data_IF_412927737547
#
_entry.id   IF_412927737547
#
_cell.length_a   1.000
_cell.length_b   1.000
_cell.length_c   1.000
_cell.angle_alpha   90.00
_cell.angle_beta   90.00
_cell.angle_gamma   90.00
#
_symmetry.space_group_name_H-M   'P 1'
#
loop_
_entity.id
_entity.type
_entity.pdbx_description
1 polymer ?
#
# COMPACT_ATOMS: atom_id res chain seq x y z
N UNK A 1 44.53 -28.21 -15.96
CA UNK A 1 42.95 -28.32 -16.30
C UNK A 1 42.11 -27.26 -15.14
N UNK A 2 41.82 -25.94 -15.77
CA UNK A 2 41.23 -24.85 -14.94
C UNK A 2 39.84 -25.51 -14.67
N UNK A 3 38.82 -25.45 -13.96
CA UNK A 3 37.58 -25.25 -14.35
C UNK A 3 36.79 -24.03 -13.49
N UNK A 4 36.04 -23.59 -14.37
CA UNK A 4 35.64 -22.11 -13.86
C UNK A 4 34.90 -22.70 -13.06
N UNK A 5 34.84 -21.06 -12.27
CA UNK A 5 33.54 -19.69 -11.81
C UNK A 5 32.06 -20.44 -11.63
N UNK A 6 32.14 -20.33 -10.48
CA UNK A 6 30.62 -19.69 -9.65
C UNK A 6 29.97 -19.11 -10.68
N UNK A 7 28.47 -18.62 -10.32
CA UNK A 7 28.22 -17.66 -9.58
C UNK A 7 26.90 -17.61 -8.36
N UNK A 8 27.37 -17.20 -7.63
CA UNK A 8 26.63 -16.52 -6.55
C UNK A 8 26.34 -14.78 -6.56
N UNK A 9 25.80 -15.01 -7.68
CA UNK A 9 25.10 -13.59 -8.07
C UNK A 9 23.39 -12.95 -8.08
N UNK A 10 22.50 -14.06 -7.93
CA UNK A 10 21.27 -13.84 -7.48
C UNK A 10 20.67 -13.00 -6.32
N UNK A 11 21.00 -13.47 -5.00
CA UNK A 11 20.86 -12.94 -3.90
C UNK A 11 20.61 -11.30 -4.01
N UNK A 12 21.77 -10.59 -4.65
CA UNK A 12 22.36 -9.43 -4.39
C UNK A 12 21.30 -8.63 -5.13
N UNK A 13 20.70 -8.88 -6.39
CA UNK A 13 20.13 -7.46 -7.16
C UNK A 13 19.04 -7.10 -6.41
N UNK A 14 18.14 -8.42 -5.92
CA UNK A 14 16.45 -7.84 -5.50
C UNK A 14 16.89 -7.13 -3.63
N UNK A 15 18.08 -6.84 -3.46
CA UNK A 15 18.39 -6.37 -1.85
C UNK A 15 18.14 -4.80 -1.94
N UNK A 16 19.24 -4.74 -3.26
CA UNK A 16 19.27 -3.17 -4.23
C UNK A 16 18.38 -2.45 -4.24
N UNK A 17 17.75 -3.09 -4.75
CA UNK A 17 16.36 -2.54 -5.27
C UNK A 17 15.51 -1.73 -4.10
N UNK A 18 15.29 -2.72 -3.03
CA UNK A 18 14.67 -2.04 -2.43
C UNK A 18 15.46 -1.22 -1.22
N UNK A 19 16.21 -1.01 -1.19
CA UNK A 19 17.33 0.03 -0.82
C UNK A 19 16.93 1.86 -1.02
N UNK A 20 16.67 1.13 -2.38
CA UNK A 20 16.86 2.85 -3.20
C UNK A 20 15.59 3.29 -3.24
N UNK A 21 14.18 2.38 -2.31
CA UNK A 21 12.95 3.25 -2.96
C UNK A 21 12.37 3.42 -1.30
N UNK A 22 11.73 4.71 -1.37
CA UNK A 22 11.70 6.00 -0.41
C UNK A 22 10.40 4.90 0.11
N UNK A 23 10.87 5.18 1.77
CA UNK A 23 9.93 4.25 2.82
C UNK A 23 8.50 5.01 2.94
N UNK A 24 7.79 4.63 2.79
CA UNK A 24 5.91 5.14 3.43
C UNK A 24 6.60 5.39 5.27
N UNK A 25 6.42 6.74 5.15
CA UNK A 25 6.55 7.65 6.58
C UNK A 25 5.12 6.96 7.44
N UNK A 26 4.70 7.06 8.73
CA UNK A 26 4.38 7.14 9.47
C UNK A 26 3.05 8.28 9.60
N UNK A 27 3.39 9.24 9.35
CA UNK A 27 2.39 10.59 9.24
C UNK A 27 1.78 10.87 7.79
N UNK A 28 1.00 11.70 8.14
CA UNK A 28 0.24 12.39 6.82
C UNK A 28 1.06 12.77 6.34
N UNK A 29 1.87 13.76 6.74
CA UNK A 29 2.92 14.79 5.97
C UNK A 29 4.23 13.87 5.12
N UNK A 30 4.88 12.90 6.01
CA UNK A 30 5.55 12.01 5.73
C UNK A 30 4.93 10.68 4.80
N UNK A 31 3.71 10.85 4.15
CA UNK A 31 3.08 9.42 3.63
C UNK A 31 3.73 9.84 2.16
N UNK A 32 4.24 8.24 1.82
CA UNK A 32 4.73 8.21 0.50
C UNK A 32 3.63 8.20 -0.49
N UNK A 33 3.98 9.45 -1.77
CA UNK A 33 2.82 9.86 -2.59
C UNK A 33 2.55 8.77 -3.40
N UNK A 34 1.47 8.33 -4.28
CA UNK A 34 1.29 7.36 -4.85
C UNK A 34 1.13 8.26 -6.34
N UNK A 35 1.64 7.72 -7.27
CA UNK A 35 1.87 7.82 -8.64
C UNK A 35 1.67 6.90 -9.54
N UNK A 36 1.54 6.88 -10.74
CA UNK A 36 0.29 8.05 -11.44
C UNK A 36 -0.64 7.96 -10.82
N UNK A 37 -1.37 9.04 -10.76
CA UNK A 37 -2.93 8.87 -10.66
C UNK A 37 -3.91 9.86 -11.41
N UNK A 38 -4.71 9.58 -11.94
CA UNK A 38 -5.08 8.25 -12.43
C UNK A 38 -4.26 6.62 -12.84
N UNK A 39 -3.93 5.64 -12.94
CA UNK A 39 -3.39 4.68 -12.85
C UNK A 39 -2.83 3.55 -11.81
N UNK A 40 -1.94 3.02 -12.12
CA UNK A 40 -1.68 2.14 -10.95
C UNK A 40 -0.30 2.47 -10.47
N UNK A 41 -0.67 1.99 -8.91
CA UNK A 41 0.57 1.71 -7.93
C UNK A 41 0.82 0.09 -7.52
N UNK A 42 2.17 -0.54 -7.60
CA UNK A 42 1.91 -1.28 -6.97
C UNK A 42 3.22 -1.29 -5.67
N UNK A 43 3.28 -1.54 -4.85
CA UNK A 43 4.23 -1.59 -3.78
C UNK A 43 4.57 -3.24 -3.25
N UNK A 44 5.92 -3.49 -2.66
CA UNK A 44 5.76 -4.82 -1.89
C UNK A 44 6.76 -4.24 -0.83
N UNK A 45 5.99 -4.04 0.60
CA UNK A 45 6.72 -3.51 1.60
C UNK A 45 6.88 -5.03 2.93
N UNK A 46 7.25 -3.90 4.18
CA UNK A 46 6.98 -5.02 5.13
C UNK A 46 6.77 -3.48 6.61
N UNK A 47 5.66 -4.44 7.09
CA UNK A 47 5.02 -2.84 8.68
C UNK A 47 5.47 -4.14 9.99
N UNK A 48 5.45 -3.35 10.73
CA UNK A 48 5.53 -4.31 12.36
C UNK A 48 5.33 -3.10 13.65
N UNK A 49 5.32 -3.13 14.76
CA UNK A 49 4.46 -2.35 15.57
C UNK A 49 5.29 -1.28 15.37
N UNK A 50 6.10 -1.10 15.57
CA UNK A 50 7.21 0.66 15.55
C UNK A 50 6.94 0.89 14.49
N UNK A 51 6.38 0.32 13.00
CA UNK A 51 6.21 0.58 11.98
C UNK A 51 5.11 0.80 10.94
N UNK A 52 4.82 1.88 10.54
CA UNK A 52 3.52 2.21 9.82
C UNK A 52 3.29 2.71 8.91
N UNK A 53 2.82 2.33 7.58
CA UNK A 53 2.88 3.26 6.15
C UNK A 53 1.69 3.72 6.18
N UNK A 54 1.86 5.08 5.30
CA UNK A 54 0.92 5.44 5.16
C UNK A 54 1.02 6.24 3.46
N UNK A 55 0.44 5.99 2.41
CA UNK A 55 0.24 6.14 1.22
C UNK A 55 -0.63 7.12 0.82
N UNK A 56 0.17 8.45 -0.02
CA UNK A 56 -0.74 9.51 -0.13
C UNK A 56 -1.41 9.23 -2.02
N UNK A 57 -3.05 9.78 -1.95
CA UNK A 57 -3.54 9.73 -2.92
C UNK A 57 -4.09 10.97 -3.11
N UNK A 58 -3.49 11.61 -4.05
CA UNK A 58 -4.24 12.75 -4.51
C UNK A 58 -4.91 13.00 -5.64
N UNK A 59 -6.23 12.75 -5.58
CA UNK A 59 -7.22 12.28 -6.56
C UNK A 59 -7.91 13.85 -6.86
N UNK A 60 -7.83 14.34 -8.04
CA UNK A 60 -8.20 15.37 -8.87
C UNK A 60 -9.68 15.55 -9.16
N UNK A 61 -9.93 14.42 -9.80
CA UNK A 61 -11.52 13.84 -10.59
C UNK A 61 -12.02 13.04 -9.67
N UNK A 62 -13.17 12.92 -9.91
CA UNK A 62 -14.38 12.12 -9.21
C UNK A 62 -13.81 10.61 -9.78
N UNK A 63 -13.50 9.72 -9.00
CA UNK A 63 -12.95 8.46 -9.48
C UNK A 63 -13.41 7.17 -8.67
N UNK A 64 -12.85 6.02 -9.61
CA UNK A 64 -12.75 4.83 -8.89
C UNK A 64 -11.86 4.40 -8.50
N UNK A 65 -11.45 4.02 -6.73
CA UNK A 65 -10.38 3.07 -6.77
C UNK A 65 -10.07 1.77 -6.18
N UNK A 66 -9.75 0.74 -7.01
CA UNK A 66 -9.06 -0.69 -6.29
C UNK A 66 -8.67 -0.84 -5.76
N UNK A 67 -8.82 -1.27 -4.52
CA UNK A 67 -7.21 -1.53 -3.75
C UNK A 67 -7.11 -3.10 -3.85
N UNK A 68 -5.97 -3.85 -3.37
CA UNK A 68 -5.60 -5.22 -3.72
C UNK A 68 -4.06 -4.93 -2.83
N UNK A 69 -4.45 -6.08 -1.59
CA UNK A 69 -3.65 -6.16 -0.59
C UNK A 69 -3.46 -7.39 -0.03
N UNK A 70 -1.96 -7.98 -0.33
CA UNK A 70 -1.80 -9.53 -0.08
C UNK A 70 -0.87 -9.54 0.80
N UNK A 71 -0.71 -10.20 2.17
CA UNK A 71 0.11 -10.84 2.59
C UNK A 71 0.44 -12.08 2.78
N UNK A 72 1.31 -13.09 3.83
CA UNK A 72 1.56 -14.17 4.07
C UNK A 72 2.11 -13.85 5.28
N UNK A 73 1.85 -15.15 6.15
CA UNK A 73 2.53 -15.33 7.26
C UNK A 73 1.23 -15.09 8.84
N UNK A 74 1.68 -15.49 9.61
CA UNK A 74 0.20 -15.33 10.64
C UNK A 74 -0.43 -13.94 11.34
N UNK A 75 0.77 -12.73 11.96
CA UNK A 75 0.11 -11.71 12.53
C UNK A 75 -0.67 -11.14 11.21
N UNK A 76 -1.64 -10.55 11.88
CA UNK A 76 -2.94 -9.61 11.76
C UNK A 76 -2.37 -8.53 10.85
N UNK A 77 -2.42 -7.78 9.87
CA UNK A 77 -2.24 -6.55 9.56
C UNK A 77 -3.94 -5.53 9.50
N UNK A 78 -4.03 -4.50 9.60
CA UNK A 78 -4.86 -3.33 9.91
C UNK A 78 -4.82 -2.47 8.47
N UNK A 79 -5.27 -2.80 7.67
CA UNK A 79 -5.82 -1.91 6.72
C UNK A 79 -6.48 -0.75 6.38
N UNK A 80 -6.70 0.22 6.57
CA UNK A 80 -7.27 1.40 6.15
C UNK A 80 -7.79 2.29 5.26
N UNK A 81 -8.58 3.17 4.83
CA UNK A 81 -8.75 4.08 4.17
C UNK A 81 -8.57 5.23 4.88
N UNK A 82 -8.15 6.85 4.99
CA UNK A 82 -8.15 7.65 5.91
C UNK A 82 -8.62 9.10 4.45
N UNK A 83 -9.26 9.61 5.21
CA UNK A 83 -9.52 11.57 4.69
C UNK A 83 -8.45 12.04 4.43
N UNK A 84 -8.48 13.09 4.09
CA UNK A 84 -7.33 14.50 4.02
C UNK A 84 -6.99 15.00 5.70
N UNK A 85 -7.97 14.55 6.37
CA UNK A 85 -8.26 14.82 7.96
C UNK A 85 -7.16 13.71 8.70
N UNK A 86 -6.76 12.23 8.37
CA UNK A 86 -6.37 11.25 9.04
C UNK A 86 -7.49 10.59 9.51
N UNK A 87 -8.42 10.66 9.11
CA UNK A 87 -9.74 9.72 9.72
C UNK A 87 -10.20 8.45 8.91
N UNK A 88 -10.48 7.42 9.60
CA UNK A 88 -10.76 6.88 8.72
C UNK A 88 -12.52 6.93 8.01
N UNK A 89 -12.14 6.95 6.44
CA UNK A 89 -13.11 6.97 5.65
C UNK A 89 -14.06 6.06 5.93
N UNK A 90 -15.41 6.55 6.09
CA UNK A 90 -16.51 5.62 5.80
C UNK A 90 -16.90 6.27 4.54
N UNK A 91 -17.42 4.87 3.79
CA UNK A 91 -17.96 4.93 2.85
C UNK A 91 -18.89 3.45 2.43
N UNK A 92 -20.29 4.33 1.52
CA UNK A 92 -21.64 3.55 1.69
C UNK A 92 -22.23 2.98 2.87
N UNK A 93 -22.49 3.98 4.27
CA UNK A 93 -21.94 3.66 5.79
C UNK A 93 -21.29 2.78 6.17
N UNK A 94 -20.20 2.15 5.57
CA UNK A 94 -18.98 1.17 6.14
C UNK A 94 -17.35 1.97 6.21
N UNK A 95 -17.56 1.82 7.60
CA UNK A 95 -15.56 1.93 7.88
C UNK A 95 -14.89 1.41 7.20
N UNK A 96 -14.22 1.98 6.13
CA UNK A 96 -12.82 1.46 5.53
C UNK A 96 -11.53 1.42 6.40
N UNK A 97 -11.82 0.04 7.22
CA UNK A 97 -10.69 -0.44 8.45
C UNK A 97 -11.02 -1.86 8.64
N UNK A 98 -9.94 -2.74 7.59
CA UNK A 98 -10.42 -4.18 7.95
C UNK A 98 -9.40 -5.00 8.39
N UNK A 99 -9.08 -5.74 9.18
CA UNK A 99 -8.13 -6.80 9.87
C UNK A 99 -7.78 -7.78 8.40
N UNK A 100 -6.46 -8.25 8.33
CA UNK A 100 -6.04 -9.10 7.04
C UNK A 100 -5.13 -9.58 7.84
N UNK A 101 -5.76 -11.57 7.73
CA UNK A 101 -4.82 -12.14 8.49
C UNK A 101 -3.85 -13.06 7.68
N UNK A 102 -4.38 -14.07 6.49
CA UNK A 102 -3.57 -13.90 5.59
C UNK A 102 -4.68 -14.43 4.05
N UNK A 103 -3.65 -14.03 3.24
CA UNK A 103 -4.37 -14.26 1.70
C UNK A 103 -4.16 -12.39 1.29
N UNK A 104 -5.58 -12.52 0.38
CA UNK A 104 -5.33 -11.19 -0.42
C UNK A 104 -7.31 -10.83 0.33
N UNK A 105 -6.72 -9.12 0.07
CA UNK A 105 -7.94 -8.21 0.55
C UNK A 105 -7.82 -8.01 -0.31
N UNK A 106 -9.27 -7.36 -1.29
CA UNK A 106 -9.52 -6.70 -2.41
C UNK A 106 -11.06 -6.06 -2.07
N UNK A 107 -11.13 -4.53 -2.41
CA UNK A 107 -12.20 -3.81 -2.56
C UNK A 107 -12.04 -3.02 -3.56
N UNK A 108 -13.30 -2.40 -4.08
CA UNK A 108 -13.51 -0.96 -4.45
C UNK A 108 -14.33 -0.07 -4.19
N UNK A 109 -13.53 1.42 -4.34
CA UNK A 109 -14.40 2.80 -3.95
C UNK A 109 -15.03 3.33 -5.15
N UNK A 110 -16.38 3.56 -5.61
CA UNK A 110 -16.48 3.75 -6.76
C UNK A 110 -17.31 5.23 -6.28
N UNK A 111 -16.94 6.42 -7.11
CA UNK A 111 -17.51 7.63 -6.20
C UNK A 111 -16.43 8.48 -5.53
N UNK A 112 -15.05 8.06 -5.24
CA UNK A 112 -14.41 9.32 -4.85
C UNK A 112 -14.02 10.80 -5.75
N UNK A 113 -14.54 11.71 -4.26
CA UNK A 113 -14.31 13.38 -4.88
C UNK A 113 -13.37 13.84 -4.72
N UNK A 114 -13.07 14.43 -5.41
CA UNK A 114 -11.67 15.35 -5.51
C UNK A 114 -11.27 15.71 -4.09
N UNK A 115 -9.93 15.25 -4.05
CA UNK A 115 -9.69 15.04 -2.55
C UNK A 115 -8.16 14.76 -2.39
N UNK A 116 -7.34 14.83 -0.69
CA UNK A 116 -6.11 13.47 -0.88
C UNK A 116 -7.15 12.58 0.28
N UNK A 117 -6.40 11.68 -0.02
CA UNK A 117 -7.13 10.04 0.49
C UNK A 117 -5.26 9.13 1.16
N UNK A 118 -6.01 8.72 1.91
CA UNK A 118 -4.43 7.78 2.46
C UNK A 118 -4.81 6.73 2.40
N UNK A 119 -3.84 5.15 2.23
CA UNK A 119 -4.30 3.88 2.52
C UNK A 119 -2.99 4.05 3.89
N UNK A 120 -3.90 3.51 4.96
CA UNK A 120 -2.56 3.29 5.90
C UNK A 120 -2.56 1.23 6.07
N UNK A 121 -1.24 1.03 6.40
CA UNK A 121 -1.05 -0.26 6.70
C UNK A 121 -0.37 -0.46 7.98
N UNK A 122 -0.61 -1.12 8.61
CA UNK A 122 -0.38 -1.22 9.98
C UNK A 122 -0.49 -2.31 10.87
N UNK A 123 0.15 -2.92 11.83
CA UNK A 123 -0.30 -4.16 12.79
C UNK A 123 0.88 -3.68 14.06
N UNK A 124 -0.12 -4.75 15.08
CA UNK A 124 0.12 -4.92 16.24
C UNK A 124 1.40 -5.92 17.05
N UNK A 125 1.67 -6.26 15.82
CA UNK A 125 3.50 -7.47 16.29
C UNK A 125 4.40 -6.65 16.22
N UNK A 126 5.09 -7.06 16.81
CA UNK A 126 6.41 -6.83 16.68
C UNK A 126 7.41 -7.53 15.22
N UNK A 127 7.19 -8.87 15.55
CA UNK A 127 7.56 -9.18 13.60
C UNK A 127 6.95 -8.73 12.78
N UNK A 128 8.20 -7.98 11.85
CA UNK A 128 8.25 -7.88 10.72
C UNK A 128 6.52 -8.67 9.69
N UNK A 129 6.19 -8.44 8.83
CA UNK A 129 5.13 -8.90 8.54
C UNK A 129 5.48 -7.79 6.58
N UNK A 130 5.73 -8.86 5.99
CA UNK A 130 5.64 -8.57 4.63
C UNK A 130 4.71 -8.39 4.05
N UNK A 131 4.43 -7.48 3.11
CA UNK A 131 2.89 -7.39 2.28
C UNK A 131 3.55 -6.93 0.92
N UNK A 132 2.27 -6.76 0.31
CA UNK A 132 2.04 -6.27 -1.63
C UNK A 132 0.61 -5.41 -1.57
N UNK A 133 0.93 -4.22 -1.91
CA UNK A 133 -0.39 -3.56 -2.16
C UNK A 133 -0.60 -3.13 -3.58
N UNK A 134 -1.27 -3.06 -4.26
CA UNK A 134 -1.78 -2.54 -5.28
C UNK A 134 -3.20 -1.44 -5.64
N UNK A 135 -2.84 -0.31 -5.83
CA UNK A 135 -3.69 0.34 -5.98
C UNK A 135 -3.69 0.38 -7.44
N UNK A 136 -5.18 0.68 -8.07
CA UNK A 136 -5.64 1.40 -9.20
C UNK A 136 -6.49 2.03 -9.36
N UNK A 137 -6.51 3.57 -9.91
CA UNK A 137 -7.31 4.76 -10.01
C UNK A 137 -7.66 4.60 -11.25
N UNK A 138 -9.03 4.79 -11.86
CA UNK A 138 -9.63 5.49 -12.64
C UNK A 138 -10.69 6.87 -12.82
N UNK A 139 -10.38 7.96 -13.18
CA UNK A 139 -11.38 8.50 -13.51
C UNK A 139 -12.71 7.78 -14.09
N UNK A 140 -14.31 8.39 -13.32
CA UNK A 140 -15.85 8.25 -13.75
C UNK A 140 -15.65 9.50 -15.16
N UNK A 141 -16.57 8.47 -16.01
CA UNK A 141 -17.32 9.06 -17.02
C UNK A 141 -17.54 10.85 -16.41
N UNK A 142 -17.27 11.70 -17.07
CA UNK A 142 -17.48 12.89 -17.20
C UNK A 142 -19.28 13.07 -18.32
N UNK A 143 -20.66 13.15 -17.41
CA UNK A 143 -21.52 13.04 -18.77
C UNK A 143 -21.26 14.19 -19.32
#
# INVERSE_FOLDING_TARGET
MPARSSPLAAFSVRTVARASQQEPGGTLGSALRVRPIPGRFNRLDSVSRSDRDLYRLVVKNPSTMQIVFRKSGAPTVQLAVLNARGRVLRFGGQKLSFPVLAGVRKFSLTGLMPSTYFVRVSTASSATVNYRLRLSVSNLPTS
#
